data_IF_496491338612
#
_entry.id   IF_496491338612
#
_cell.length_a   1.000
_cell.length_b   1.000
_cell.length_c   1.000
_cell.angle_alpha   90.00
_cell.angle_beta   90.00
_cell.angle_gamma   90.00
#
_symmetry.space_group_name_H-M   'P 1'
#
loop_
_entity.id
_entity.type
_entity.pdbx_description
1 polymer ?
#
# COMPACT_ATOMS: atom_id res chain seq x y z
N UNK A 1 45.34 22.35 -32.04
CA UNK A 1 46.90 22.72 -31.95
C UNK A 1 47.11 22.39 -33.17
N UNK A 2 47.94 23.36 -33.64
CA UNK A 2 47.97 23.79 -35.45
C UNK A 2 49.78 23.75 -35.92
N UNK A 3 49.94 22.75 -36.70
CA UNK A 3 51.00 22.78 -37.00
C UNK A 3 51.61 23.95 -37.69
N UNK A 4 52.21 24.81 -37.91
CA UNK A 4 52.42 26.08 -38.46
C UNK A 4 53.85 25.22 -39.44
N UNK A 5 53.99 25.46 -40.55
CA UNK A 5 55.44 25.92 -41.20
C UNK A 5 56.07 27.10 -40.94
N UNK A 6 56.88 26.95 -40.15
CA UNK A 6 57.14 28.47 -39.25
C UNK A 6 57.67 29.57 -40.40
N UNK A 7 57.43 30.06 -42.02
CA UNK A 7 58.32 30.98 -42.72
C UNK A 7 57.45 32.33 -43.35
N UNK A 8 55.85 31.65 -43.12
CA UNK A 8 54.74 32.63 -43.82
C UNK A 8 53.67 33.23 -42.72
N UNK A 9 53.88 34.27 -42.07
CA UNK A 9 52.99 34.95 -41.24
C UNK A 9 52.10 35.77 -42.23
N UNK A 10 50.55 35.28 -42.54
CA UNK A 10 49.82 35.75 -43.16
C UNK A 10 48.53 36.25 -41.91
N UNK A 11 48.51 37.81 -42.36
CA UNK A 11 47.00 38.47 -41.15
C UNK A 11 45.98 37.38 -41.20
N UNK A 12 45.79 36.57 -40.02
CA UNK A 12 44.29 36.24 -40.38
C UNK A 12 42.88 37.18 -40.17
N UNK A 13 42.00 37.52 -41.22
CA UNK A 13 40.88 38.22 -41.42
C UNK A 13 39.53 37.20 -41.05
N UNK A 14 38.52 38.20 -40.39
CA UNK A 14 37.19 37.37 -40.47
C UNK A 14 36.52 36.52 -41.55
N UNK A 15 35.69 35.67 -41.18
CA UNK A 15 35.47 35.14 -42.92
C UNK A 15 34.24 36.09 -43.28
N UNK A 16 34.04 37.21 -42.85
CA UNK A 16 33.06 38.59 -44.08
C UNK A 16 34.52 38.84 -45.24
N UNK A 17 35.60 38.81 -44.99
CA UNK A 17 36.59 38.78 -45.74
C UNK A 17 37.17 37.95 -46.59
N UNK A 18 37.27 38.43 -48.10
CA UNK A 18 37.17 37.41 -49.19
C UNK A 18 38.94 37.03 -49.42
N UNK A 19 39.37 37.10 -47.91
CA UNK A 19 41.03 36.43 -48.22
C UNK A 19 41.26 35.33 -47.07
N UNK A 20 42.55 34.23 -48.37
CA UNK A 20 42.85 32.93 -47.33
C UNK A 20 41.09 32.16 -48.26
N UNK A 21 41.41 31.47 -47.03
CA UNK A 21 40.22 29.98 -46.93
C UNK A 21 38.76 30.19 -46.60
N UNK A 22 38.45 31.49 -47.16
CA UNK A 22 37.05 31.65 -46.16
C UNK A 22 36.03 31.12 -46.65
N UNK A 23 35.99 30.85 -47.58
CA UNK A 23 34.68 29.52 -48.12
C UNK A 23 35.03 28.54 -47.57
N UNK A 24 35.79 28.04 -47.03
CA UNK A 24 35.68 26.62 -45.97
C UNK A 24 34.83 26.93 -44.62
N UNK A 25 35.68 28.18 -44.51
CA UNK A 25 35.26 28.58 -42.67
C UNK A 25 33.86 28.95 -42.69
N UNK A 26 33.64 29.50 -43.72
CA UNK A 26 31.55 29.98 -43.93
C UNK A 26 31.13 28.40 -43.55
N UNK A 27 31.77 27.24 -44.15
CA UNK A 27 31.27 26.24 -44.84
C UNK A 27 31.35 25.48 -43.31
N UNK A 28 32.50 25.39 -42.42
CA UNK A 28 32.82 24.69 -40.91
C UNK A 28 31.94 24.90 -40.26
N UNK A 29 30.85 25.61 -40.19
CA UNK A 29 29.44 26.03 -38.94
C UNK A 29 28.64 26.15 -39.69
N UNK A 30 27.56 25.44 -40.18
CA UNK A 30 26.49 24.90 -39.54
C UNK A 30 26.45 23.83 -39.16
N UNK A 31 26.33 23.31 -37.95
CA UNK A 31 25.68 22.03 -37.47
C UNK A 31 24.46 22.03 -37.55
N UNK A 32 23.71 21.72 -39.16
CA UNK A 32 22.54 21.69 -39.19
C UNK A 32 21.99 20.53 -38.23
N UNK A 33 21.51 20.77 -36.82
CA UNK A 33 20.59 19.53 -36.61
C UNK A 33 20.26 18.42 -37.13
N UNK A 34 20.59 17.86 -37.27
CA UNK A 34 20.69 16.21 -38.23
C UNK A 34 19.27 15.62 -37.09
N UNK A 35 18.55 15.77 -38.25
CA UNK A 35 17.21 14.46 -37.36
C UNK A 35 18.23 13.50 -36.63
N UNK A 36 17.94 13.02 -35.44
CA UNK A 36 18.40 12.04 -35.19
C UNK A 36 18.10 10.66 -35.87
N UNK A 37 18.34 9.52 -36.30
CA UNK A 37 18.19 8.16 -36.84
C UNK A 37 17.57 7.69 -35.89
N UNK A 38 16.10 7.50 -36.39
CA UNK A 38 15.72 6.27 -35.43
C UNK A 38 15.59 5.23 -35.66
N UNK A 39 15.05 3.95 -34.55
CA UNK A 39 15.44 2.99 -35.13
C UNK A 39 14.31 2.22 -36.15
N UNK A 40 14.53 1.21 -36.69
CA UNK A 40 13.54 0.80 -37.41
C UNK A 40 11.96 0.39 -36.83
N UNK A 41 12.46 -0.03 -35.68
CA UNK A 41 11.69 -0.33 -34.92
C UNK A 41 10.30 0.87 -34.13
N UNK A 42 11.36 2.03 -33.94
CA UNK A 42 10.18 3.38 -33.34
C UNK A 42 9.71 3.61 -34.60
N UNK A 43 10.18 3.28 -36.25
CA UNK A 43 9.22 3.95 -37.39
C UNK A 43 8.28 3.01 -37.63
N UNK A 44 8.44 1.48 -37.37
CA UNK A 44 7.39 0.77 -37.27
C UNK A 44 6.12 0.52 -36.24
N UNK A 45 6.39 0.69 -35.13
CA UNK A 45 5.80 1.00 -34.18
C UNK A 45 4.78 2.09 -33.72
N UNK A 46 3.39 2.11 -33.99
CA UNK A 46 2.69 2.76 -33.75
C UNK A 46 2.14 2.61 -32.08
N UNK A 47 2.10 3.25 -31.72
CA UNK A 47 1.80 3.66 -30.23
C UNK A 47 0.18 4.16 -30.10
N UNK A 48 -0.53 3.44 -30.04
CA UNK A 48 -2.08 3.92 -29.97
C UNK A 48 -2.23 3.56 -28.28
N UNK A 49 -2.16 5.02 -27.70
CA UNK A 49 -2.12 5.38 -26.30
C UNK A 49 -3.56 5.68 -25.99
N UNK A 50 -4.50 5.39 -26.76
CA UNK A 50 -6.27 5.63 -26.57
C UNK A 50 -6.49 3.81 -27.35
N UNK A 51 -6.07 2.93 -27.20
CA UNK A 51 -6.26 1.77 -27.99
C UNK A 51 -6.27 0.90 -26.75
N UNK A 52 -7.76 1.07 -26.18
CA UNK A 52 -7.34 -0.21 -25.57
C UNK A 52 -8.36 -1.03 -25.68
N UNK A 53 -7.68 -2.23 -25.03
CA UNK A 53 -8.54 -4.02 -26.19
C UNK A 53 -9.84 -3.95 -25.69
N UNK A 54 -10.31 -4.95 -26.92
CA UNK A 54 -11.79 -4.59 -26.53
C UNK A 54 -11.75 -5.75 -25.39
N UNK A 55 -13.10 -5.37 -24.32
CA UNK A 55 -12.73 -5.84 -23.05
C UNK A 55 -13.82 -6.86 -23.79
N UNK A 56 -14.45 -7.09 -24.53
CA UNK A 56 -15.70 -8.06 -24.72
C UNK A 56 -15.17 -9.38 -25.58
N UNK A 57 -14.24 -9.12 -26.39
CA UNK A 57 -13.62 -10.00 -27.27
C UNK A 57 -12.68 -10.89 -26.45
N UNK A 58 -11.78 -10.06 -25.46
CA UNK A 58 -10.90 -10.46 -24.47
C UNK A 58 -11.80 -11.45 -23.35
N UNK A 59 -12.59 -10.97 -22.70
CA UNK A 59 -13.65 -11.74 -21.93
C UNK A 59 -14.30 -12.81 -22.28
N UNK A 60 -14.55 -13.02 -23.64
CA UNK A 60 -15.03 -13.91 -24.83
C UNK A 60 -13.71 -15.15 -24.46
N UNK A 61 -12.64 -14.49 -24.87
CA UNK A 61 -11.33 -15.77 -25.24
C UNK A 61 -11.00 -16.22 -23.39
N UNK A 62 -10.88 -15.59 -22.05
CA UNK A 62 -11.06 -16.23 -21.11
C UNK A 62 -11.76 -17.48 -21.11
N UNK A 63 -12.88 -16.80 -21.30
CA UNK A 63 -14.24 -17.72 -20.68
C UNK A 63 -13.86 -19.15 -22.09
N UNK A 64 -13.38 -18.63 -22.73
CA UNK A 64 -13.31 -20.37 -23.80
C UNK A 64 -11.73 -21.02 -23.45
N UNK A 65 -11.19 -20.11 -22.57
CA UNK A 65 -9.70 -21.14 -21.84
C UNK A 65 -10.12 -21.34 -20.32
N UNK A 66 -10.91 -20.82 -20.18
CA UNK A 66 -11.52 -21.54 -18.83
C UNK A 66 -12.14 -23.12 -18.61
N UNK A 67 -11.83 -23.69 -19.24
CA UNK A 67 -12.27 -24.74 -19.44
C UNK A 67 -13.55 -25.67 -19.00
N UNK A 68 -13.55 -26.82 -18.45
CA UNK A 68 -14.81 -27.54 -17.67
C UNK A 68 -14.87 -27.34 -16.75
N UNK A 69 -15.67 -26.98 -15.57
CA UNK A 69 -15.02 -27.21 -14.05
C UNK A 69 -15.21 -28.15 -13.72
N UNK A 70 -14.47 -28.00 -12.68
CA UNK A 70 -14.33 -28.95 -11.80
C UNK A 70 -15.40 -30.17 -11.67
N UNK A 71 -16.40 -29.79 -10.93
CA UNK A 71 -17.51 -30.27 -10.97
C UNK A 71 -18.15 -31.69 -11.61
N UNK A 72 -17.97 -31.03 -13.21
CA UNK A 72 -18.16 -32.35 -13.91
C UNK A 72 -17.47 -33.23 -14.14
N UNK A 73 -15.82 -33.37 -13.65
CA UNK A 73 -15.28 -34.08 -13.59
C UNK A 73 -14.80 -35.13 -12.90
N UNK A 74 -15.04 -34.15 -11.52
CA UNK A 74 -14.39 -34.97 -10.17
C UNK A 74 -15.80 -35.20 -9.36
N UNK A 75 -16.82 -34.94 -9.83
CA UNK A 75 -18.20 -34.94 -8.60
C UNK A 75 -18.66 -35.93 -8.88
N UNK A 76 -18.70 -36.99 -7.85
CA UNK A 76 -19.27 -38.28 -8.26
C UNK A 76 -20.89 -38.01 -7.70
N UNK A 77 -22.29 -38.24 -8.15
CA UNK A 77 -23.39 -38.40 -7.52
C UNK A 77 -24.00 -36.92 -7.19
N UNK A 78 -23.15 -35.73 -7.67
CA UNK A 78 -23.77 -34.30 -6.81
C UNK A 78 -23.80 -34.14 -5.36
N UNK A 79 -22.49 -35.37 -4.76
CA UNK A 79 -22.90 -35.18 -3.51
C UNK A 79 -22.28 -33.80 -3.03
N UNK A 80 -22.70 -32.72 -1.60
CA UNK A 80 -22.41 -31.94 -1.32
C UNK A 80 -20.91 -32.19 -0.68
N UNK A 81 -19.49 -31.03 -1.21
CA UNK A 81 -18.70 -31.28 -0.83
C UNK A 81 -18.53 -31.14 1.06
N UNK A 82 -19.56 -30.98 1.81
CA UNK A 82 -19.46 -31.09 3.09
C UNK A 82 -20.02 -32.65 3.38
N UNK A 83 -20.52 -33.27 2.98
CA UNK A 83 -21.28 -34.71 3.41
C UNK A 83 -20.07 -35.27 3.98
N UNK A 84 -18.60 -35.58 3.81
CA UNK A 84 -17.63 -36.30 4.81
C UNK A 84 -16.56 -35.59 5.21
N UNK A 85 -17.34 -34.74 6.22
CA UNK A 85 -16.31 -33.93 7.10
C UNK A 85 -15.99 -34.85 8.27
N UNK A 86 -16.58 -35.65 8.65
CA UNK A 86 -16.41 -36.39 10.07
C UNK A 86 -15.74 -37.62 9.78
N UNK A 87 -14.51 -37.57 10.82
CA UNK A 87 -13.60 -39.47 10.35
C UNK A 87 -14.83 -40.15 11.39
N UNK A 88 -13.98 -41.57 10.75
CA UNK A 88 -14.51 -42.47 11.49
C UNK A 88 -14.61 -42.73 12.99
N UNK A 89 -13.33 -42.34 13.57
CA UNK A 89 -12.90 -41.43 15.05
C UNK A 89 -13.94 -41.04 15.56
N UNK A 90 -13.83 -40.14 14.90
CA UNK A 90 -14.80 -38.99 15.50
C UNK A 90 -16.66 -39.25 15.58
N UNK A 91 -16.92 -39.69 14.48
CA UNK A 91 -18.41 -41.05 14.70
C UNK A 91 -17.96 -42.28 16.44
N UNK A 92 -17.29 -42.47 15.82
CA UNK A 92 -17.29 -43.94 17.09
C UNK A 92 -17.35 -43.56 18.30
N UNK A 93 -15.91 -42.92 19.04
CA UNK A 93 -15.64 -42.10 19.75
C UNK A 93 -16.18 -41.47 20.34
N UNK A 94 -16.39 -40.08 19.48
CA UNK A 94 -16.67 -39.00 20.38
C UNK A 94 -18.24 -38.48 20.23
N UNK A 95 -18.78 -39.41 19.25
CA UNK A 95 -20.30 -39.08 18.78
C UNK A 95 -21.06 -40.00 19.49
N UNK A 96 -20.62 -40.96 20.24
CA UNK A 96 -20.86 -42.42 20.67
C UNK A 96 -22.75 -42.28 20.97
N UNK A 97 -23.72 -42.98 20.53
CA UNK A 97 -25.19 -42.84 20.90
C UNK A 97 -26.02 -42.05 19.56
N UNK A 98 -25.40 -41.48 18.17
CA UNK A 98 -26.15 -41.49 17.12
C UNK A 98 -26.58 -41.58 15.99
N UNK A 99 -26.29 -43.19 15.70
CA UNK A 99 -26.22 -44.11 14.59
C UNK A 99 -27.72 -44.19 14.73
N UNK A 100 -27.82 -43.36 12.89
CA UNK A 100 -29.65 -43.80 12.38
C UNK A 100 -29.23 -45.26 11.60
N UNK A 101 -28.96 -45.97 11.72
CA UNK A 101 -28.82 -47.20 11.06
C UNK A 101 -29.85 -47.94 11.44
N UNK A 102 -30.19 -48.83 10.59
CA UNK A 102 -31.48 -49.29 10.25
C UNK A 102 -31.53 -50.41 11.13
N UNK A 103 -32.75 -50.92 12.07
CA UNK A 103 -33.10 -52.02 13.16
C UNK A 103 -32.38 -53.05 13.04
N UNK A 104 -32.13 -53.69 11.82
CA UNK A 104 -32.04 -55.04 11.77
C UNK A 104 -30.43 -55.03 10.80
N UNK A 105 -29.52 -55.96 11.13
CA UNK A 105 -28.40 -56.23 10.18
C UNK A 105 -28.90 -57.59 9.42
N UNK A 106 -28.34 -57.51 8.56
CA UNK A 106 -28.38 -58.79 7.90
C UNK A 106 -26.96 -59.26 7.42
N UNK A 107 -26.69 -60.59 7.43
CA UNK A 107 -25.47 -61.17 6.75
C UNK A 107 -25.38 -61.39 5.01
N UNK A 108 -24.67 -60.92 4.78
CA UNK A 108 -24.23 -60.85 3.61
C UNK A 108 -23.07 -61.32 2.73
N UNK A 109 -23.59 -62.82 2.38
CA UNK A 109 -22.09 -63.78 2.02
C UNK A 109 -21.46 -63.64 0.98
N UNK A 110 -21.75 -62.43 -0.07
CA UNK A 110 -20.71 -61.74 -1.00
C UNK A 110 -19.46 -60.93 -0.41
N UNK A 111 -20.14 -60.79 0.62
CA UNK A 111 -19.62 -59.28 1.72
C UNK A 111 -18.94 -60.20 2.66
N UNK A 112 -19.11 -61.16 2.81
CA UNK A 112 -19.02 -61.82 4.14
C UNK A 112 -19.30 -60.98 5.75
N UNK A 113 -19.36 -60.57 5.51
CA UNK A 113 -19.91 -59.11 6.63
C UNK A 113 -20.99 -59.09 6.71
N UNK A 114 -21.60 -58.70 7.99
CA UNK A 114 -23.02 -58.02 8.83
C UNK A 114 -23.64 -56.37 8.27
N UNK A 115 -24.65 -56.57 6.88
CA UNK A 115 -24.89 -55.33 6.39
C UNK A 115 -26.14 -55.02 7.09
N UNK A 116 -26.34 -53.96 7.33
CA UNK A 116 -25.31 -52.54 7.09
C UNK A 116 -24.56 -52.64 8.05
N UNK A 117 -23.20 -51.79 7.94
CA UNK A 117 -22.42 -51.67 8.84
C UNK A 117 -22.23 -50.34 8.89
N UNK A 118 -21.87 -49.65 10.74
CA UNK A 118 -21.66 -48.15 10.73
C UNK A 118 -21.22 -47.06 9.55
N UNK A 119 -19.79 -48.15 9.18
CA UNK A 119 -19.08 -47.35 7.99
C UNK A 119 -19.76 -47.32 7.00
N UNK A 120 -20.31 -48.09 6.60
CA UNK A 120 -21.58 -47.68 4.90
C UNK A 120 -22.13 -46.84 4.90
N UNK A 121 -22.61 -46.15 6.53
CA UNK A 121 -23.74 -45.03 6.49
C UNK A 121 -23.18 -43.35 6.93
N UNK A 122 -22.13 -43.12 6.71
CA UNK A 122 -21.29 -42.16 7.35
C UNK A 122 -22.61 -40.71 7.86
N UNK A 123 -22.14 -40.02 8.85
CA UNK A 123 -22.87 -38.92 9.51
C UNK A 123 -22.97 -38.15 8.80
N UNK A 124 -23.98 -37.46 7.73
CA UNK A 124 -23.85 -36.62 7.31
C UNK A 124 -24.16 -35.40 7.92
N UNK A 125 -23.48 -35.19 9.47
CA UNK A 125 -23.07 -33.96 10.53
C UNK A 125 -22.53 -32.93 10.09
N UNK A 126 -22.31 -32.03 10.54
CA UNK A 126 -21.39 -31.08 10.58
C UNK A 126 -20.53 -31.52 11.54
N UNK A 127 -19.19 -31.78 11.23
CA UNK A 127 -17.79 -32.00 12.57
C UNK A 127 -17.89 -31.58 13.48
N UNK A 128 -17.71 -32.10 14.21
CA UNK A 128 -16.97 -31.66 15.52
C UNK A 128 -16.39 -30.81 15.87
N UNK A 129 -16.69 -29.63 16.33
CA UNK A 129 -15.88 -28.06 16.49
C UNK A 129 -15.51 -28.31 17.97
N UNK A 130 -14.17 -28.59 18.14
CA UNK A 130 -13.81 -28.55 19.94
C UNK A 130 -13.23 -27.14 20.54
N UNK A 131 -14.18 -25.47 19.61
CA UNK A 131 -13.66 -24.51 19.53
C UNK A 131 -12.55 -23.61 19.32
N UNK A 132 -11.71 -24.69 18.00
CA UNK A 132 -10.52 -24.89 17.74
C UNK A 132 -10.62 -23.21 16.56
N UNK A 133 -12.02 -23.43 15.77
CA UNK A 133 -12.43 -22.16 14.72
C UNK A 133 -12.43 -21.15 15.41
N UNK A 134 -13.10 -20.85 16.99
CA UNK A 134 -13.56 -19.56 17.56
C UNK A 134 -12.25 -19.24 17.87
N UNK A 135 -11.38 -19.93 18.71
CA UNK A 135 -10.19 -19.68 19.25
C UNK A 135 -9.52 -19.08 17.59
N UNK A 136 -9.50 -19.46 16.76
CA UNK A 136 -8.54 -18.90 15.49
C UNK A 136 -9.07 -17.62 14.88
N UNK A 137 -10.68 -17.73 14.71
CA UNK A 137 -11.05 -16.30 14.28
C UNK A 137 -10.59 -15.53 15.54
N UNK A 138 -10.94 -15.50 16.78
CA UNK A 138 -10.16 -14.59 17.79
C UNK A 138 -9.19 -14.24 17.57
N UNK A 139 -8.53 -14.84 17.50
CA UNK A 139 -6.69 -14.99 17.01
C UNK A 139 -6.34 -14.08 15.68
N UNK A 140 -7.28 -14.24 14.70
CA UNK A 140 -7.38 -13.37 13.47
C UNK A 140 -7.89 -12.12 13.64
N UNK A 141 -8.80 -12.21 14.45
CA UNK A 141 -9.46 -10.70 14.60
C UNK A 141 -8.37 -9.85 15.19
N UNK A 142 -7.33 -10.50 16.20
CA UNK A 142 -6.68 -9.53 17.27
C UNK A 142 -5.53 -9.31 16.27
N UNK A 143 -5.15 -10.42 15.56
CA UNK A 143 -4.12 -9.82 14.30
C UNK A 143 -4.66 -8.89 13.60
N UNK A 144 -5.55 -8.43 13.39
CA UNK A 144 -5.80 -7.93 12.10
C UNK A 144 -6.40 -6.29 13.14
N UNK A 145 -6.96 -6.70 13.94
CA UNK A 145 -6.93 -5.12 14.84
C UNK A 145 -5.62 -4.49 15.41
N UNK A 146 -4.77 -5.09 15.85
CA UNK A 146 -3.40 -4.82 16.09
C UNK A 146 -2.56 -3.89 15.47
N UNK A 147 -2.35 -2.04 15.69
CA UNK A 147 -1.77 -1.58 14.44
C UNK A 147 0.15 -2.38 14.65
N UNK A 148 0.76 -2.48 13.58
CA UNK A 148 1.99 -3.10 13.32
C UNK A 148 3.60 -2.34 14.29
N UNK A 149 2.90 -3.13 15.60
CA UNK A 149 4.31 -2.30 16.62
C UNK A 149 5.50 -3.61 16.55
N UNK A 150 6.40 -3.04 16.81
CA UNK A 150 8.23 -4.28 16.65
C UNK A 150 7.83 -4.78 18.14
N UNK A 151 8.10 -5.87 18.33
CA UNK A 151 8.54 -6.70 19.70
C UNK A 151 8.91 -6.09 20.70
N UNK A 152 9.64 -5.15 20.45
CA UNK A 152 9.92 -4.08 21.94
C UNK A 152 9.36 -2.98 22.24
N UNK A 153 8.41 -2.33 21.41
CA UNK A 153 7.06 -1.80 21.81
C UNK A 153 6.21 -2.62 22.31
N UNK A 154 5.88 -3.83 21.88
CA UNK A 154 4.68 -4.21 22.10
C UNK A 154 5.55 -4.82 23.81
N UNK A 155 5.95 -5.41 24.20
CA UNK A 155 6.90 -5.94 24.96
C UNK A 155 6.80 -4.85 26.13
N UNK A 156 7.52 -3.87 25.87
CA UNK A 156 8.09 -3.04 26.95
C UNK A 156 6.88 -1.32 27.18
N UNK A 157 6.77 -1.93 28.89
CA UNK A 157 5.36 -1.47 29.48
C UNK A 157 5.84 0.19 29.60
N UNK A 158 5.50 1.00 28.60
CA UNK A 158 5.62 2.43 29.17
C UNK A 158 5.69 2.70 30.69
N UNK A 159 6.99 3.79 31.16
CA UNK A 159 6.80 3.78 32.73
C UNK A 159 5.60 5.09 32.90
N UNK A 160 5.11 5.41 33.96
CA UNK A 160 3.83 6.06 34.21
C UNK A 160 4.49 7.42 33.94
N UNK A 161 3.91 8.91 33.32
CA UNK A 161 4.32 9.69 33.05
C UNK A 161 5.35 10.40 34.32
N UNK A 162 5.12 10.46 35.07
CA UNK A 162 6.09 10.86 36.22
C UNK A 162 7.26 10.04 36.50
N UNK A 163 7.13 9.23 36.00
CA UNK A 163 8.80 8.32 36.26
C UNK A 163 9.72 9.59 34.84
N UNK A 164 9.35 9.92 34.20
CA UNK A 164 9.92 10.81 32.89
C UNK A 164 10.23 12.08 33.59
N UNK A 165 11.67 12.57 33.64
CA UNK A 165 12.26 13.73 34.27
C UNK A 165 11.35 15.11 33.64
N UNK A 166 10.59 15.72 34.60
CA UNK A 166 10.14 16.88 33.94
C UNK A 166 10.89 17.65 33.15
N UNK A 167 10.13 18.26 31.52
CA UNK A 167 10.96 19.28 30.66
C UNK A 167 11.43 20.57 32.16
N UNK A 168 12.95 20.38 32.41
CA UNK A 168 12.80 22.15 32.98
C UNK A 168 13.36 22.82 31.89
N UNK A 169 12.46 23.76 31.70
CA UNK A 169 12.07 24.72 30.80
C UNK A 169 13.77 25.64 30.41
N UNK A 170 14.57 25.70 29.29
CA UNK A 170 15.77 26.34 29.74
C UNK A 170 15.23 27.98 30.06
N UNK A 171 14.11 28.38 29.84
CA UNK A 171 13.76 29.94 29.92
C UNK A 171 13.11 29.81 30.95
N UNK A 172 13.56 30.72 32.16
CA UNK A 172 11.91 31.28 33.48
C UNK A 172 10.70 31.73 32.67
N UNK A 173 9.09 30.82 33.19
CA UNK A 173 7.86 30.71 32.29
C UNK A 173 7.29 32.26 32.36
N UNK A 174 6.83 32.27 31.09
CA UNK A 174 6.84 34.20 30.80
C UNK A 174 5.92 34.95 31.87
N UNK A 175 5.39 34.21 32.95
CA UNK A 175 4.98 34.87 33.72
C UNK A 175 6.08 35.23 34.69
N UNK A 176 6.59 34.75 34.69
CA UNK A 176 8.08 35.71 35.69
C UNK A 176 8.99 36.11 34.88
N UNK A 177 8.55 36.54 33.50
CA UNK A 177 9.85 37.18 32.42
C UNK A 177 9.22 38.42 32.61
N UNK A 178 10.60 39.47 32.73
CA UNK A 178 10.34 41.07 33.17
C UNK A 178 10.17 41.80 31.65
N UNK A 179 10.36 41.12 30.41
CA UNK A 179 10.04 41.59 29.21
C UNK A 179 8.75 41.41 28.83
N UNK A 180 7.80 41.38 29.99
CA UNK A 180 6.15 42.43 29.93
C UNK A 180 5.84 43.22 30.76
N UNK A 181 6.45 43.92 31.35
CA UNK A 181 6.74 45.21 31.94
C UNK A 181 6.57 46.35 30.75
N UNK A 182 5.47 47.14 31.06
CA UNK A 182 5.47 48.55 30.25
C UNK A 182 6.51 49.62 30.46
N UNK A 183 7.29 49.07 31.88
CA UNK A 183 8.50 50.39 31.54
C UNK A 183 9.78 50.26 30.69
N UNK A 184 9.76 48.26 30.70
CA UNK A 184 10.76 47.62 29.86
C UNK A 184 10.42 47.36 27.86
N UNK A 185 9.26 48.42 27.71
CA UNK A 185 8.87 48.36 26.61
C UNK A 185 9.11 49.44 25.12
N UNK A 186 10.50 49.94 26.17
CA UNK A 186 10.31 51.55 25.93
C UNK A 186 11.88 51.61 24.71
N UNK A 187 11.30 51.75 23.33
CA UNK A 187 12.12 51.91 22.36
C UNK A 187 12.51 50.40 21.46
N UNK A 188 12.24 49.47 21.90
CA UNK A 188 12.97 48.02 21.03
C UNK A 188 11.52 47.53 20.36
N UNK A 189 10.04 48.11 20.92
CA UNK A 189 8.79 47.41 19.72
C UNK A 189 8.36 48.53 18.90
N UNK A 190 9.43 49.67 18.70
CA UNK A 190 8.82 50.42 17.38
C UNK A 190 9.29 49.66 16.02
N UNK A 191 8.54 49.45 15.53
CA UNK A 191 8.52 49.01 13.99
C UNK A 191 9.34 50.11 13.18
N UNK A 192 10.46 50.24 13.11
CA UNK A 192 11.20 51.07 12.12
C UNK A 192 11.07 50.38 10.69
N UNK A 193 10.40 50.82 9.99
CA UNK A 193 9.68 50.68 8.65
C UNK A 193 11.03 49.94 7.89
N UNK A 194 12.40 50.05 7.95
CA UNK A 194 13.52 49.61 6.98
C UNK A 194 14.03 48.62 7.60
N UNK A 195 13.98 48.11 8.85
CA UNK A 195 14.83 47.06 9.46
C UNK A 195 13.71 45.64 9.67
N UNK A 196 14.17 44.66 9.25
CA UNK A 196 13.38 43.22 9.85
C UNK A 196 14.53 43.28 10.78
N UNK A 197 14.50 43.40 12.04
CA UNK A 197 14.50 42.53 13.23
C UNK A 197 13.96 41.33 13.43
N UNK A 198 14.34 40.50 13.29
CA UNK A 198 13.67 39.17 13.77
C UNK A 198 13.12 39.38 14.92
N UNK A 199 11.53 39.29 14.92
CA UNK A 199 10.35 39.42 15.84
C UNK A 199 9.97 37.89 16.63
N UNK A 200 9.97 37.26 17.96
CA UNK A 200 10.13 35.92 17.82
C UNK A 200 8.45 35.88 18.23
N UNK A 201 7.88 34.63 17.13
CA UNK A 201 6.58 34.89 16.96
C UNK A 201 5.46 34.75 17.70
N UNK A 202 4.64 35.93 18.23
CA UNK A 202 3.74 35.74 18.58
C UNK A 202 3.22 34.46 18.84
N UNK A 203 2.95 33.47 19.77
CA UNK A 203 1.71 32.71 19.79
C UNK A 203 0.21 33.05 19.45
N UNK A 204 -0.74 32.75 18.65
CA UNK A 204 -2.34 32.75 18.20
C UNK A 204 -2.79 32.76 20.33
N UNK A 205 -3.55 33.69 20.03
CA UNK A 205 -4.84 33.55 21.26
C UNK A 205 -5.63 32.15 20.61
N UNK A 206 -5.83 31.77 21.46
CA UNK A 206 -6.81 30.48 21.38
C UNK A 206 -8.56 31.08 21.33
N UNK A 207 -8.97 31.07 20.13
CA UNK A 207 -10.41 31.61 20.16
C UNK A 207 -11.05 30.99 21.06
N UNK A 208 -11.33 32.34 21.86
CA UNK A 208 -12.84 31.34 23.04
C UNK A 208 -13.90 31.19 22.13
N UNK A 209 -14.65 30.49 21.72
CA UNK A 209 -15.82 30.51 21.52
C UNK A 209 -16.90 31.27 22.26
N UNK A 210 -17.22 32.37 22.15
CA UNK A 210 -18.22 33.04 22.53
C UNK A 210 -19.37 32.27 22.25
N UNK A 211 -20.14 31.13 23.11
CA UNK A 211 -21.75 31.33 22.92
C UNK A 211 -22.28 32.03 23.01
N UNK A 212 -23.36 32.52 22.01
CA UNK A 212 -24.02 33.32 21.95
C UNK A 212 -25.42 32.56 22.36
N UNK A 213 -26.14 33.39 23.21
CA UNK A 213 -27.54 32.53 23.39
C UNK A 213 -28.43 33.05 22.37
N UNK A 214 -29.29 31.43 22.49
CA UNK A 214 -30.47 31.44 21.03
C UNK A 214 -31.34 32.20 21.69
N UNK A 215 -31.83 33.17 20.58
CA UNK A 215 -33.02 34.46 21.12
C UNK A 215 -34.50 33.39 20.51
N UNK A 216 -35.55 33.77 21.52
CA UNK A 216 -37.01 32.93 21.53
C UNK A 216 -37.76 33.91 20.48
N UNK A 217 -38.36 32.99 19.59
CA UNK A 217 -39.21 33.70 18.27
C UNK A 217 -40.71 33.45 18.88
N UNK A 218 -41.02 34.64 19.46
CA UNK A 218 -42.63 34.81 19.41
C UNK A 218 -43.54 34.75 17.72
#
# INVERSE_FOLDING_TARGET
>A
MDHYSGWKIEPKYSDKVLIGNWVEERRKFRTRYQPKQDSCYNIDFVSFPDSKPDRIFTRSIVKKLEGLPKCHLLSHHGEPKHKHLVSLYDDHYLRSGKSKLPTLRSYDGNRLAWVPEQSDYPTADPPTNFGLFQAKEKQWREQFSEDHKSLYSASYKQPPTSAYSTVRFGVAPRVLSSTMYPSNNNNKSMNFREYRHLQVPGYPVPHTHVNQPAGFMT
#
